data_IF_356322018927
#
_entry.id   IF_356322018927
#
_cell.length_a   1.000
_cell.length_b   1.000
_cell.length_c   1.000
_cell.angle_alpha   90.00
_cell.angle_beta   90.00
_cell.angle_gamma   90.00
#
_symmetry.space_group_name_H-M   'P 1'
#
loop_
_entity.id
_entity.type
_entity.pdbx_description
1 polymer ?
#
# COMPACT_ATOMS: atom_id res chain seq x y z
N UNK A 1 -0.13 -12.25 -0.09
CA UNK A 1 -1.23 -12.38 -1.16
C UNK A 1 -0.18 -12.03 -2.33
N UNK A 2 0.34 -13.66 -2.68
CA UNK A 2 1.64 -13.18 -3.64
C UNK A 2 2.01 -12.01 -4.36
N UNK A 3 0.85 -11.75 -4.92
CA UNK A 3 0.85 -10.64 -6.25
C UNK A 3 1.29 -9.00 -5.90
N UNK A 4 0.69 -9.29 -4.43
CA UNK A 4 0.58 -7.37 -3.67
C UNK A 4 2.39 -7.73 -3.07
N UNK A 5 2.68 -8.89 -2.84
CA UNK A 5 4.16 -9.25 -1.60
C UNK A 5 4.95 -8.61 -2.36
N UNK A 6 4.84 -9.70 -4.11
CA UNK A 6 5.84 -9.24 -5.37
C UNK A 6 6.03 -7.49 -5.87
N UNK A 7 4.38 -7.40 -5.84
CA UNK A 7 4.76 -6.13 -6.55
C UNK A 7 5.15 -4.92 -5.19
N UNK A 8 5.27 -4.80 -4.06
CA UNK A 8 5.93 -4.20 -2.96
C UNK A 8 7.41 -4.38 -2.97
N UNK A 9 7.52 -5.60 -2.96
CA UNK A 9 8.99 -6.18 -2.70
C UNK A 9 9.96 -5.43 -4.10
N UNK A 10 8.98 -5.68 -5.32
CA UNK A 10 9.99 -5.01 -6.88
C UNK A 10 10.06 -3.58 -6.42
N UNK A 11 8.86 -2.78 -5.85
CA UNK A 11 8.62 -2.03 -6.10
C UNK A 11 10.18 -1.39 -4.93
N UNK A 12 10.23 -2.08 -4.14
CA UNK A 12 10.95 -1.81 -2.53
C UNK A 12 12.71 -1.73 -3.35
N UNK A 13 12.93 -2.90 -3.90
CA UNK A 13 14.00 -3.14 -4.86
C UNK A 13 14.57 -2.54 -5.85
N UNK A 14 13.16 -1.65 -6.69
CA UNK A 14 13.46 -0.48 -7.77
C UNK A 14 13.89 0.75 -7.12
N UNK A 15 13.47 1.26 -5.90
CA UNK A 15 14.10 2.18 -5.14
C UNK A 15 15.44 2.51 -4.79
N UNK A 16 15.51 1.27 -3.93
CA UNK A 16 17.09 0.95 -3.86
C UNK A 16 17.99 0.85 -4.74
N UNK A 17 17.97 0.36 -6.19
CA UNK A 17 19.03 -0.33 -7.27
C UNK A 17 19.06 1.08 -7.62
N UNK A 18 18.21 2.20 -7.83
CA UNK A 18 18.55 3.38 -8.44
C UNK A 18 18.59 4.99 -7.12
N UNK A 19 18.98 4.64 -5.93
CA UNK A 19 19.65 5.42 -5.13
C UNK A 19 18.36 5.90 -4.29
N UNK A 20 16.96 5.79 -4.32
CA UNK A 20 15.37 6.41 -3.74
C UNK A 20 15.80 5.60 -2.10
N UNK A 21 16.80 4.93 -1.98
CA UNK A 21 16.70 4.17 -0.57
C UNK A 21 15.74 4.89 0.73
N UNK A 22 16.30 5.98 0.89
CA UNK A 22 16.15 7.11 1.64
C UNK A 22 14.70 7.67 1.78
N UNK A 23 13.88 7.54 0.23
CA UNK A 23 12.88 8.10 0.01
C UNK A 23 11.79 7.02 0.38
N UNK A 24 12.26 5.29 -0.08
CA UNK A 24 11.40 4.48 0.60
C UNK A 24 11.28 4.04 1.95
N UNK A 25 12.58 4.05 2.87
CA UNK A 25 12.39 3.86 4.14
C UNK A 25 11.80 5.17 4.63
N UNK A 26 11.39 6.57 3.90
CA UNK A 26 10.86 7.11 4.70
C UNK A 26 9.28 7.12 4.57
N UNK A 27 9.15 6.79 3.54
CA UNK A 27 7.61 6.43 3.12
C UNK A 27 7.43 4.91 3.67
N UNK A 28 8.50 4.06 4.29
CA UNK A 28 7.92 3.07 4.85
C UNK A 28 7.78 3.22 6.52
N UNK A 29 8.04 4.63 6.99
CA UNK A 29 8.35 4.71 8.47
C UNK A 29 7.03 5.55 8.72
N UNK A 30 6.12 6.52 7.62
CA UNK A 30 5.07 7.26 7.48
C UNK A 30 4.09 6.25 6.61
N UNK A 31 4.16 5.69 6.03
CA UNK A 31 2.64 5.25 5.39
C UNK A 31 1.98 4.49 6.98
N UNK A 32 0.73 4.79 6.10
CA UNK A 32 -0.42 4.04 7.01
C UNK A 32 -1.34 3.58 6.09
N UNK A 33 -2.05 2.58 6.54
CA UNK A 33 -3.30 2.02 5.77
C UNK A 33 -4.72 2.11 6.31
N UNK A 34 -5.48 2.08 5.11
CA UNK A 34 -7.08 2.11 5.52
C UNK A 34 -7.65 1.57 6.64
N UNK A 35 -8.75 1.82 7.15
CA UNK A 35 -8.88 1.43 8.73
C UNK A 35 -9.67 0.11 8.02
N UNK A 36 -9.78 -0.99 9.05
CA UNK A 36 -10.68 -1.87 8.86
C UNK A 36 -12.24 -1.92 8.57
N UNK A 37 -12.73 -0.69 9.30
CA UNK A 37 -13.97 0.11 9.05
C UNK A 37 -14.18 0.44 7.35
N UNK A 38 -13.02 1.22 6.59
CA UNK A 38 -13.64 1.85 5.81
C UNK A 38 -13.17 0.26 4.75
N UNK A 39 -12.78 -0.25 4.96
CA UNK A 39 -12.12 -1.46 4.17
C UNK A 39 -13.64 -2.07 3.97
N UNK A 40 -13.81 -2.55 5.10
CA UNK A 40 -15.73 -2.88 4.72
C UNK A 40 -16.32 -2.59 4.24
N UNK A 41 -16.33 -0.91 4.67
CA UNK A 41 -17.83 0.10 3.88
C UNK A 41 -17.28 -0.41 2.30
N UNK A 42 -15.98 -0.10 1.75
CA UNK A 42 -15.22 -0.32 0.63
C UNK A 42 -16.20 -1.68 -0.25
N UNK A 43 -15.74 -2.45 0.36
CA UNK A 43 -16.34 -4.08 -0.04
C UNK A 43 -17.54 -4.26 -0.32
N UNK A 44 -18.15 -3.65 0.59
CA UNK A 44 -19.94 -3.56 0.45
C UNK A 44 -20.39 -2.45 -0.40
N UNK A 45 -19.75 -1.48 -0.79
CA UNK A 45 -20.11 -0.69 -1.87
C UNK A 45 -19.90 -1.04 -3.04
N UNK A 46 -18.73 -1.71 -3.18
CA UNK A 46 -17.69 -2.35 -4.33
C UNK A 46 -18.02 -4.41 -4.36
N UNK A 47 -18.70 -5.17 -4.23
CA UNK A 47 -18.33 -6.03 -4.01
C UNK A 47 -17.60 -6.71 -5.04
N UNK A 48 -17.51 -6.39 -6.47
CA UNK A 48 -16.13 -6.98 -7.19
C UNK A 48 -14.67 -6.47 -7.30
N UNK A 49 -14.42 -5.95 -5.62
CA UNK A 49 -13.39 -5.30 -5.86
C UNK A 49 -11.97 -5.80 -6.00
N UNK A 50 -11.46 -5.84 -6.61
CA UNK A 50 -10.32 -7.02 -6.37
C UNK A 50 -9.46 -6.69 -5.37
N UNK A 51 -9.04 -8.08 -4.65
CA UNK A 51 -8.50 -8.36 -3.64
C UNK A 51 -6.97 -7.65 -2.85
N UNK A 52 -6.69 -7.57 -4.41
CA UNK A 52 -5.31 -7.31 -4.28
C UNK A 52 -5.21 -5.37 -3.84
N UNK A 53 -6.33 -4.79 -4.61
CA UNK A 53 -6.46 -3.51 -4.29
C UNK A 53 -6.80 -3.48 -2.56
N UNK A 54 -7.25 -3.69 -2.16
CA UNK A 54 -8.10 -4.23 -0.69
C UNK A 54 -6.74 -4.07 0.04
N UNK A 55 -5.82 -5.17 -0.33
CA UNK A 55 -4.30 -5.86 0.40
C UNK A 55 -3.31 -4.43 0.18
N UNK A 56 -3.31 -3.83 -1.11
CA UNK A 56 -2.57 -2.35 -0.85
C UNK A 56 -3.45 -1.46 -0.01
N UNK A 57 -4.24 -1.14 -0.05
CA UNK A 57 -5.28 0.19 0.60
C UNK A 57 -4.77 -0.36 2.45
N UNK A 58 -4.82 -1.81 2.63
CA UNK A 58 -4.50 -1.91 4.26
C UNK A 58 -3.23 -1.76 4.13
N UNK A 59 -2.01 -1.47 3.18
CA UNK A 59 -1.07 -1.59 3.48
C UNK A 59 -0.22 0.30 3.41
N UNK A 60 -1.11 0.74 2.37
CA UNK A 60 -0.76 2.19 2.16
C UNK A 60 -2.09 3.13 1.50
N UNK A 61 -2.61 3.78 2.28
CA UNK A 61 -4.07 4.41 1.89
C UNK A 61 -4.03 5.54 1.02
N UNK A 62 -2.81 6.04 0.90
CA UNK A 62 -2.19 7.49 0.10
C UNK A 62 -2.57 8.82 0.72
N UNK A 63 -2.88 8.76 2.28
CA UNK A 63 -2.91 10.08 3.09
C UNK A 63 -1.57 10.26 3.63
N UNK A 64 -0.71 9.57 3.94
CA UNK A 64 0.23 9.71 4.38
C UNK A 64 1.67 10.84 3.94
N UNK A 65 1.25 11.46 3.52
CA UNK A 65 1.38 12.88 2.37
C UNK A 65 0.70 14.13 2.98
N UNK A 66 -0.61 13.98 4.33
CA UNK A 66 -0.81 15.32 4.43
C UNK A 66 -0.50 15.15 5.95
N UNK A 67 0.63 14.67 6.19
CA UNK A 67 1.09 15.05 8.01
C UNK A 67 2.47 15.31 7.49
#
# INVERSE_FOLDING_TARGET
MKIVDNYLSGLKKAYYSNGGEETWDHFERIKHGASKIDLAKLQEAFPAIPQGLVCLLEYVDGTYWRT
#
